data_IF_327596218829
#
_entry.id   IF_327596218829
#
_cell.length_a   1.000
_cell.length_b   1.000
_cell.length_c   1.000
_cell.angle_alpha   90.00
_cell.angle_beta   90.00
_cell.angle_gamma   90.00
#
_symmetry.space_group_name_H-M   'P 1'
#
loop_
_entity.id
_entity.type
_entity.pdbx_description
1 polymer ?
#
# COMPACT_ATOMS: atom_id res chain seq x y z
N UNK A 1 -6.27 27.77 9.39
CA UNK A 1 -5.10 27.62 8.75
C UNK A 1 -4.30 26.33 8.34
N UNK A 2 -3.89 25.95 9.38
CA UNK A 2 -3.17 24.56 9.48
C UNK A 2 -3.84 23.36 8.00
N UNK A 3 -4.56 23.26 7.61
CA UNK A 3 -5.27 22.53 6.69
C UNK A 3 -4.46 23.13 5.73
N UNK A 4 -4.59 24.33 5.59
CA UNK A 4 -4.29 24.84 4.12
C UNK A 4 -2.73 24.99 3.53
N UNK A 5 -2.08 24.71 5.15
CA UNK A 5 -0.53 24.59 4.66
C UNK A 5 -0.34 23.18 4.54
N UNK A 6 -1.03 22.35 5.35
CA UNK A 6 -0.18 20.52 5.30
C UNK A 6 -0.73 20.20 3.60
N UNK A 7 -2.43 20.44 3.16
CA UNK A 7 -2.61 20.76 1.91
C UNK A 7 -1.77 20.97 0.60
N UNK A 8 -1.01 22.39 1.14
CA UNK A 8 -0.91 22.67 -0.20
C UNK A 8 0.89 22.14 -0.14
N UNK A 9 1.32 21.44 1.25
CA UNK A 9 2.17 20.88 0.30
C UNK A 9 2.28 19.69 -0.02
N UNK A 10 1.07 19.07 0.01
CA UNK A 10 0.48 17.65 -0.12
C UNK A 10 0.01 17.65 -2.04
N UNK A 11 -0.11 19.03 -2.32
CA UNK A 11 -0.16 19.89 -3.86
C UNK A 11 1.15 19.88 -3.90
N UNK A 12 2.25 19.48 -3.96
CA UNK A 12 3.55 20.04 -4.13
C UNK A 12 3.58 21.52 -4.75
N UNK A 13 3.52 22.40 -3.62
CA UNK A 13 2.72 23.96 -3.50
C UNK A 13 1.87 24.27 -4.44
N UNK A 14 0.95 23.83 -5.05
CA UNK A 14 0.15 24.39 -6.33
C UNK A 14 -1.21 24.98 -5.35
N UNK A 15 -1.21 26.23 -5.04
CA UNK A 15 -2.40 26.54 -4.75
C UNK A 15 -3.55 26.71 -5.36
N UNK A 16 -3.76 26.74 -6.58
CA UNK A 16 -5.05 26.45 -7.16
C UNK A 16 -5.08 24.80 -6.94
N UNK A 17 -4.72 23.79 -7.01
CA UNK A 17 -5.08 22.17 -6.96
C UNK A 17 -5.20 22.21 -5.05
N UNK A 18 -4.69 23.12 -4.22
CA UNK A 18 -5.06 23.34 -3.25
C UNK A 18 -6.52 23.39 -2.71
N UNK A 19 -6.37 24.72 -3.21
CA UNK A 19 -8.22 25.67 -3.39
C UNK A 19 -9.09 24.82 -3.68
N UNK A 20 -8.59 23.75 -4.89
CA UNK A 20 -10.19 22.77 -5.58
C UNK A 20 -9.87 21.68 -4.31
N UNK A 21 -9.32 21.18 -3.66
CA UNK A 21 -9.09 19.77 -2.98
C UNK A 21 -9.78 20.57 -1.52
N UNK A 22 -9.29 21.49 -1.16
CA UNK A 22 -10.22 22.23 -0.27
C UNK A 22 -11.52 22.70 0.05
N UNK A 23 -12.21 22.88 -1.58
CA UNK A 23 -13.71 23.58 -1.87
C UNK A 23 -13.45 25.07 -1.68
N UNK A 24 -12.00 25.75 -1.67
CA UNK A 24 -12.15 26.85 -1.63
C UNK A 24 -11.60 28.20 -2.94
N UNK A 25 -11.12 29.49 -3.08
CA UNK A 25 -10.33 30.01 -3.72
C UNK A 25 -9.25 30.17 -3.59
N UNK A 26 -8.10 30.37 -4.83
CA UNK A 26 -6.69 30.17 -4.35
C UNK A 26 -6.56 31.25 -3.77
N UNK A 27 -7.11 32.67 -3.74
CA UNK A 27 -6.81 33.76 -2.84
C UNK A 27 -7.39 33.29 -1.63
N UNK A 28 -8.09 32.80 -1.21
CA UNK A 28 -8.28 32.42 0.48
C UNK A 28 -7.46 31.54 0.92
N UNK A 29 -6.84 30.52 -0.20
CA UNK A 29 -5.72 29.60 0.60
C UNK A 29 -4.35 30.71 1.08
N UNK A 30 -4.15 31.58 -0.11
CA UNK A 30 -2.95 32.32 0.27
C UNK A 30 -3.20 33.10 1.55
N UNK A 31 -4.40 33.70 1.17
CA UNK A 31 -4.75 34.51 2.59
C UNK A 31 -4.14 33.80 4.08
N UNK A 32 -4.95 32.42 3.93
CA UNK A 32 -5.09 31.78 5.25
C UNK A 32 -2.93 31.27 5.40
N UNK A 33 -2.53 30.89 4.62
CA UNK A 33 -1.44 30.99 4.57
C UNK A 33 -0.50 31.77 5.39
N UNK A 34 -0.30 33.42 4.68
CA UNK A 34 0.73 34.77 5.43
C UNK A 34 0.06 34.93 6.35
N UNK A 35 -1.37 35.17 6.68
CA UNK A 35 -2.07 35.31 7.95
C UNK A 35 -1.30 34.44 9.12
N UNK A 36 -1.22 32.88 8.71
CA UNK A 36 -0.50 32.20 9.58
C UNK A 36 1.29 32.83 9.89
N UNK A 37 1.65 32.60 8.81
CA UNK A 37 3.27 33.33 8.65
C UNK A 37 3.26 34.55 9.93
N UNK A 38 2.32 35.51 9.26
CA UNK A 38 2.38 36.50 10.27
C UNK A 38 2.67 36.46 11.95
N UNK A 39 1.08 35.54 12.22
CA UNK A 39 0.94 35.24 13.17
C UNK A 39 2.34 34.60 13.93
N UNK A 40 3.17 33.72 13.45
CA UNK A 40 3.83 33.07 13.52
C UNK A 40 5.49 33.67 13.80
N UNK A 41 4.95 34.91 13.05
CA UNK A 41 6.64 35.86 12.86
C UNK A 41 7.71 34.91 12.02
N UNK A 42 7.11 34.13 11.12
CA UNK A 42 8.17 33.02 10.22
C UNK A 42 7.78 32.72 8.92
N UNK A 43 8.21 32.65 7.54
CA UNK A 43 7.81 32.40 6.61
C UNK A 43 8.16 30.58 6.65
N UNK A 44 6.54 30.30 6.34
CA UNK A 44 6.70 28.76 6.47
C UNK A 44 6.82 28.62 4.59
N UNK A 45 6.64 28.97 3.50
CA UNK A 45 7.01 29.15 2.61
C UNK A 45 8.26 29.98 1.85
N UNK A 46 8.70 29.71 1.17
CA UNK A 46 9.73 30.73 0.31
C UNK A 46 9.00 31.15 -1.52
N UNK A 47 9.22 32.51 -1.48
CA UNK A 47 8.25 32.94 -2.41
C UNK A 47 9.13 33.78 -3.40
N UNK A 48 8.83 33.76 -4.66
CA UNK A 48 9.41 34.44 -6.03
C UNK A 48 7.94 35.29 -6.93
N UNK A 49 7.94 36.23 -6.57
CA UNK A 49 6.41 37.23 -6.48
C UNK A 49 5.21 36.54 -5.68
N UNK A 50 4.37 36.27 -6.48
CA UNK A 50 3.13 35.60 -5.93
C UNK A 50 3.30 34.03 -5.82
N UNK A 51 4.49 33.29 -6.30
CA UNK A 51 4.55 32.04 -6.35
C UNK A 51 5.27 30.99 -5.29
N UNK A 52 4.61 30.09 -4.46
CA UNK A 52 5.36 29.58 -3.38
C UNK A 52 6.40 28.34 -4.23
N UNK A 53 7.47 28.54 -4.46
CA UNK A 53 8.60 27.66 -4.53
C UNK A 53 9.32 26.77 -3.74
N UNK A 54 9.36 26.86 -2.45
CA UNK A 54 10.01 25.82 -1.50
C UNK A 54 9.64 25.89 -0.56
N UNK A 55 9.59 24.58 0.42
CA UNK A 55 9.60 24.98 2.01
C UNK A 55 10.81 25.98 2.83
N UNK A 56 10.68 26.92 3.44
CA UNK A 56 12.11 26.76 4.23
C UNK A 56 12.16 25.85 5.26
N UNK A 57 13.27 26.19 6.12
CA UNK A 57 13.89 25.37 7.18
C UNK A 57 12.93 25.66 8.06
N UNK A 58 12.25 26.98 8.66
CA UNK A 58 11.54 27.48 10.12
C UNK A 58 9.73 26.25 9.12
N UNK A 59 9.94 26.47 8.13
CA UNK A 59 8.31 25.95 7.29
C UNK A 59 8.53 24.46 7.85
N UNK A 60 9.61 23.60 7.68
CA UNK A 60 9.55 22.02 7.72
C UNK A 60 9.46 21.86 9.65
N UNK A 61 9.93 22.67 10.32
CA UNK A 61 9.57 22.39 11.77
C UNK A 61 7.96 22.88 12.20
N UNK A 62 7.51 24.09 11.41
CA UNK A 62 5.73 24.46 11.58
C UNK A 62 5.33 22.97 11.03
N UNK A 63 5.64 22.66 9.92
CA UNK A 63 4.89 21.02 9.21
C UNK A 63 4.72 20.17 9.91
N UNK A 64 5.62 19.72 10.53
CA UNK A 64 5.94 18.59 11.63
C UNK A 64 4.88 19.31 12.64
N UNK A 65 5.03 20.03 13.35
CA UNK A 65 4.16 20.57 14.31
C UNK A 65 2.48 20.44 14.02
N UNK A 66 2.18 21.03 12.68
CA UNK A 66 0.84 20.97 12.13
C UNK A 66 0.06 19.80 12.03
N UNK A 67 1.04 18.44 11.45
CA UNK A 67 0.75 17.37 11.65
C UNK A 67 0.65 17.04 12.91
N UNK A 68 0.87 16.49 13.97
CA UNK A 68 1.20 16.54 15.38
C UNK A 68 -0.38 17.27 15.40
N UNK A 69 -0.69 18.54 15.09
CA UNK A 69 -1.61 19.27 15.83
C UNK A 69 -3.51 18.04 15.12
N UNK A 70 -3.19 18.46 13.52
CA UNK A 70 -4.24 17.54 12.66
C UNK A 70 -4.09 16.46 13.09
N UNK A 71 -2.96 15.73 13.40
CA UNK A 71 -3.43 13.83 13.65
C UNK A 71 -4.21 13.90 15.41
N UNK A 72 -3.67 15.06 15.92
CA UNK A 72 -4.62 14.77 17.38
C UNK A 72 -6.00 15.09 17.40
N UNK A 73 -6.44 16.50 16.58
CA UNK A 73 -7.39 16.45 15.55
C UNK A 73 -8.70 15.36 15.44
N UNK A 74 -7.94 14.33 14.32
CA UNK A 74 -8.28 13.25 13.92
C UNK A 74 -8.53 12.43 15.21
N UNK A 75 -7.59 12.40 15.91
CA UNK A 75 -8.01 11.04 17.31
C UNK A 75 -8.89 11.55 18.32
N UNK A 76 -9.07 12.98 18.05
CA UNK A 76 -10.31 13.44 18.88
C UNK A 76 -11.66 13.22 18.12
N UNK A 77 -11.64 12.74 17.55
CA UNK A 77 -13.21 12.46 16.64
C UNK A 77 -13.24 11.21 16.84
N UNK A 78 -12.41 10.28 16.38
CA UNK A 78 -12.33 9.18 16.56
C UNK A 78 -12.63 8.38 17.53
N UNK A 79 -12.17 8.99 19.22
CA UNK A 79 -12.36 8.67 20.43
C UNK A 79 -13.63 9.01 20.32
N UNK A 80 -14.19 10.23 20.32
CA UNK A 80 -15.61 11.05 20.42
C UNK A 80 -16.29 9.82 19.86
N UNK A 81 -16.17 8.77 18.66
CA UNK A 81 -16.95 7.98 17.80
C UNK A 81 -17.25 6.42 18.95
N UNK A 82 -15.61 6.24 19.01
CA UNK A 82 -15.73 5.38 19.88
C UNK A 82 -16.85 5.18 20.71
N UNK A 83 -16.54 6.48 21.75
CA UNK A 83 -17.68 6.15 22.68
C UNK A 83 -19.09 6.10 22.73
N UNK A 84 -19.79 7.22 21.18
CA UNK A 84 -20.75 7.17 21.19
C UNK A 84 -21.56 6.19 20.40
N UNK A 85 -20.33 5.25 19.54
CA UNK A 85 -21.05 4.68 18.73
C UNK A 85 -20.28 3.30 18.31
N UNK A 86 -19.86 3.03 19.53
CA UNK A 86 -18.92 1.53 19.84
C UNK A 86 -19.03 0.77 18.74
N UNK A 87 -20.07 0.20 17.79
CA UNK A 87 -20.69 -1.14 17.65
C UNK A 87 -20.85 -0.38 16.25
N UNK A 88 -20.21 0.40 15.87
CA UNK A 88 -20.38 1.07 14.27
C UNK A 88 -19.68 2.36 13.67
N UNK A 89 -19.37 2.54 12.45
CA UNK A 89 -18.39 3.19 11.69
C UNK A 89 -18.13 2.64 10.64
N UNK A 90 -16.59 2.72 10.04
CA UNK A 90 -15.78 2.16 8.99
C UNK A 90 -14.71 2.22 9.39
N UNK A 91 -14.38 0.52 8.96
CA UNK A 91 -12.86 0.46 8.83
C UNK A 91 -12.20 0.73 7.59
N UNK A 92 -11.32 1.68 6.89
CA UNK A 92 -10.62 1.73 5.81
C UNK A 92 -9.67 1.48 6.33
N UNK A 93 -9.10 -0.14 5.12
CA UNK A 93 -7.76 -0.92 4.88
C UNK A 93 -7.65 -0.57 3.42
N UNK A 94 -6.27 -0.32 3.72
CA UNK A 94 -5.08 0.02 2.37
C UNK A 94 -4.92 -1.37 1.93
N UNK A 95 -4.64 -1.76 1.07
CA UNK A 95 -3.69 -3.13 0.77
C UNK A 95 -3.95 -3.49 -0.85
N UNK A 96 -2.71 -4.62 -0.83
CA UNK A 96 -2.36 -4.59 -2.70
C UNK A 96 -3.62 -5.84 -2.98
N UNK A 97 -3.83 -5.65 -4.26
CA UNK A 97 -4.85 -6.26 -4.57
C UNK A 97 -5.02 -8.22 -4.56
N UNK A 98 -3.54 -8.93 -4.30
CA UNK A 98 -3.73 -9.98 -3.61
C UNK A 98 -4.19 -10.36 -2.40
N UNK A 99 -3.35 -9.55 -1.50
CA UNK A 99 -4.68 -9.42 -0.10
C UNK A 99 -5.74 -9.04 -0.08
N UNK A 100 -6.24 -8.26 -0.63
CA UNK A 100 -7.65 -8.25 -0.76
C UNK A 100 -8.60 -9.41 -1.57
N UNK A 101 -8.05 -10.09 -2.12
CA UNK A 101 -8.88 -11.28 -3.06
C UNK A 101 -8.36 -12.39 -2.06
N UNK A 102 -7.37 -13.02 -1.85
CA UNK A 102 -6.71 -14.21 -0.93
C UNK A 102 -6.81 -14.21 0.15
N UNK A 103 -6.35 -13.40 0.99
CA UNK A 103 -5.88 -13.10 2.40
C UNK A 103 -7.46 -12.45 3.37
N UNK A 104 -8.03 -11.39 3.06
CA UNK A 104 -8.87 -10.87 3.59
C UNK A 104 -10.35 -11.32 3.73
N UNK A 105 -10.60 -12.04 2.70
CA UNK A 105 -12.14 -12.22 3.06
C UNK A 105 -12.78 -13.12 4.17
N UNK A 106 -11.77 -13.72 5.03
CA UNK A 106 -11.78 -14.54 5.88
C UNK A 106 -12.20 -13.46 7.48
N UNK A 107 -10.91 -12.99 7.49
CA UNK A 107 -10.81 -11.55 8.19
C UNK A 107 -11.86 -10.92 9.12
N UNK A 108 -12.59 -10.05 7.29
CA UNK A 108 -13.47 -9.48 6.65
C UNK A 108 -14.51 -9.87 7.22
N UNK A 109 -14.91 -11.41 6.92
CA UNK A 109 -16.40 -12.45 7.35
C UNK A 109 -16.56 -12.01 8.92
N UNK A 110 -14.99 -12.23 9.76
CA UNK A 110 -14.86 -12.59 11.04
C UNK A 110 -15.17 -11.10 12.01
N UNK A 111 -14.93 -10.39 11.56
CA UNK A 111 -14.93 -8.78 11.84
C UNK A 111 -16.64 -8.24 11.70
N UNK A 112 -17.01 -8.84 10.52
CA UNK A 112 -18.54 -8.11 9.95
C UNK A 112 -19.31 -9.62 10.92
N UNK A 113 -19.22 -10.60 11.65
CA UNK A 113 -19.89 -11.04 12.36
C UNK A 113 -19.82 -10.31 14.04
N UNK A 114 -18.61 -10.33 14.56
CA UNK A 114 -18.31 -9.51 15.39
C UNK A 114 -19.54 -8.37 15.50
N UNK A 115 -18.94 -7.02 14.46
CA UNK A 115 -19.61 -6.35 14.46
C UNK A 115 -20.30 -5.97 13.00
N UNK A 116 -21.43 -5.86 13.02
CA UNK A 116 -22.41 -5.87 12.07
C UNK A 116 -22.72 -4.55 11.40
N UNK A 117 -22.59 -3.56 12.26
CA UNK A 117 -22.83 -2.34 11.93
C UNK A 117 -21.55 -1.45 11.88
N UNK A 118 -20.43 -2.46 11.53
CA UNK A 118 -18.88 -1.92 10.91
C UNK A 118 -19.04 -1.86 9.76
N UNK A 119 -18.85 -0.86 8.56
CA UNK A 119 -18.79 -0.77 6.99
C UNK A 119 -17.11 -1.11 7.32
N UNK A 120 -16.83 -2.31 5.91
CA UNK A 120 -15.30 -2.19 5.49
C UNK A 120 -15.45 -1.64 4.32
N UNK A 121 -14.19 -0.58 4.32
CA UNK A 121 -14.10 0.09 3.08
C UNK A 121 -12.52 -0.21 2.06
N UNK A 122 -12.30 -1.10 1.21
CA UNK A 122 -11.05 -1.67 0.45
C UNK A 122 -10.51 -1.05 -0.21
N UNK A 123 -8.92 -0.17 0.15
CA UNK A 123 -8.54 0.75 -0.97
C UNK A 123 -6.89 -0.07 -1.29
N UNK A 124 -7.20 -0.44 -2.53
CA UNK A 124 -6.13 -0.95 -3.19
C UNK A 124 -5.05 -0.49 -3.99
N UNK A 125 -3.59 -0.62 -3.40
CA UNK A 125 -2.93 -0.05 -4.38
C UNK A 125 -1.53 -1.09 -4.19
N UNK A 126 -0.44 -0.39 -5.23
CA UNK A 126 1.17 -0.62 -4.42
C UNK A 126 1.32 -0.50 -3.26
N UNK A 127 2.90 -1.39 -2.39
CA UNK A 127 3.48 -0.80 -1.20
C UNK A 127 3.11 0.45 -0.47
N UNK A 128 3.65 1.57 -2.12
CA UNK A 128 4.15 2.76 -1.51
C UNK A 128 2.91 3.20 -1.29
N UNK A 129 1.55 3.59 -2.28
CA UNK A 129 0.40 3.69 -2.47
C UNK A 129 -0.53 2.90 -0.91
N UNK A 130 -0.51 2.05 -0.51
CA UNK A 130 -1.17 1.80 1.12
C UNK A 130 -0.45 2.24 2.31
N UNK A 131 1.28 2.65 2.30
CA UNK A 131 1.68 3.73 2.92
C UNK A 131 1.50 4.87 2.69
N UNK A 132 1.65 5.58 1.77
CA UNK A 132 0.83 6.83 1.31
C UNK A 132 -1.14 7.31 1.75
N UNK A 133 -1.71 6.23 1.77
CA UNK A 133 -2.89 6.01 2.21
C UNK A 133 -3.33 5.98 4.08
N UNK A 134 -1.85 5.13 4.62
CA UNK A 134 -1.94 5.15 5.33
C UNK A 134 -0.91 6.72 6.15
N UNK A 135 -0.73 7.20 5.58
CA UNK A 135 0.30 8.97 5.92
C UNK A 135 -0.68 9.54 5.81
N UNK A 136 -1.49 9.63 4.83
CA UNK A 136 -2.55 10.78 4.75
C UNK A 136 -4.04 10.27 5.06
N UNK A 137 -4.24 9.71 6.11
CA UNK A 137 -5.19 9.32 6.73
C UNK A 137 -6.50 9.19 6.24
N UNK A 138 -6.15 8.02 4.49
CA UNK A 138 -7.33 7.95 4.12
C UNK A 138 -7.62 6.48 4.12
N UNK A 139 -6.24 5.73 5.06
CA UNK A 139 -7.08 4.75 5.99
C UNK A 139 -6.57 4.40 7.19
N UNK A 140 -7.30 3.25 7.87
CA UNK A 140 -6.94 3.01 8.93
C UNK A 140 -5.98 2.25 9.15
N UNK A 141 -6.09 1.27 8.45
CA UNK A 141 -4.93 0.08 8.55
C UNK A 141 -4.40 -0.14 7.01
N UNK A 142 -3.09 -0.47 7.20
CA UNK A 142 -2.89 -0.80 5.87
C UNK A 142 -2.16 -2.45 6.08
N UNK A 143 -2.29 -3.24 5.06
CA UNK A 143 -2.03 -4.38 4.45
C UNK A 143 -0.78 -5.02 3.52
N UNK A 144 0.42 -4.78 3.58
CA UNK A 144 1.16 -4.93 2.58
C UNK A 144 2.10 -5.81 2.65
N UNK A 145 3.49 -5.74 1.89
CA UNK A 145 4.77 -6.07 2.07
C UNK A 145 5.59 -5.69 3.10
N UNK A 146 6.90 -6.22 2.99
CA UNK A 146 8.31 -5.82 3.98
C UNK A 146 8.42 -4.08 3.74
N UNK A 147 8.20 -3.66 2.53
CA UNK A 147 8.40 -2.04 2.62
C UNK A 147 7.86 -1.07 3.27
N UNK A 148 6.61 -2.06 3.92
CA UNK A 148 6.08 -0.57 4.68
C UNK A 148 6.95 0.07 6.26
N UNK A 149 8.19 -0.99 6.41
CA UNK A 149 9.00 -0.78 7.21
C UNK A 149 10.14 0.37 7.10
N UNK A 150 9.99 0.77 5.76
CA UNK A 150 10.54 1.95 4.81
C UNK A 150 10.28 3.57 5.81
N UNK A 151 9.07 3.25 6.60
CA UNK A 151 8.10 4.38 6.55
C UNK A 151 8.22 4.43 8.39
N UNK A 152 9.33 5.43 8.63
CA UNK A 152 9.48 6.09 10.08
C UNK A 152 8.37 6.51 10.92
N UNK A 153 6.73 7.30 10.08
CA UNK A 153 5.96 7.73 10.38
C UNK A 153 4.68 6.48 10.54
N UNK A 154 5.43 5.04 10.02
CA UNK A 154 4.10 4.05 10.19
C UNK A 154 4.82 2.70 11.54
N UNK A 155 3.85 2.38 12.22
CA UNK A 155 4.17 1.28 12.72
C UNK A 155 3.10 0.25 11.86
N UNK A 156 4.54 -0.98 11.96
CA UNK A 156 4.51 -1.97 11.36
C UNK A 156 5.03 -3.24 12.06
N UNK A 157 4.15 -4.50 11.99
CA UNK A 157 4.40 -5.73 12.56
C UNK A 157 4.08 -6.83 11.67
N UNK A 158 5.10 -7.85 11.40
CA UNK A 158 4.83 -8.71 11.11
C UNK A 158 3.63 -9.81 10.76
N UNK A 159 3.08 -10.28 9.91
CA UNK A 159 1.66 -11.02 10.25
C UNK A 159 2.02 -12.48 9.69
N UNK A 160 2.59 -12.90 8.19
CA UNK A 160 2.82 -13.88 8.04
C UNK A 160 3.89 -13.99 7.24
N UNK A 161 4.12 -14.71 6.89
CA UNK A 161 5.69 -15.51 5.62
C UNK A 161 4.94 -15.53 4.37
N UNK A 162 5.18 -15.71 3.02
CA UNK A 162 4.58 -16.63 1.89
C UNK A 162 5.82 -16.58 1.12
N UNK A 163 5.81 -17.03 -0.38
CA UNK A 163 6.65 -17.50 -0.60
C UNK A 163 5.90 -17.27 -2.32
N UNK A 164 6.94 -16.99 -3.23
CA UNK A 164 6.73 -16.98 -4.99
C UNK A 164 6.40 -18.48 -5.54
N UNK A 165 5.29 -18.82 -6.37
CA UNK A 165 4.87 -20.01 -6.93
C UNK A 165 4.99 -19.78 -8.60
N UNK A 166 5.86 -20.55 -9.08
CA UNK A 166 5.81 -20.85 -10.65
C UNK A 166 4.22 -21.19 -11.19
N UNK A 167 3.63 -20.93 -12.04
CA UNK A 167 2.25 -21.52 -12.28
C UNK A 167 2.65 -21.41 -13.70
N UNK A 168 2.29 -22.89 -14.51
CA UNK A 168 2.28 -23.17 -15.52
C UNK A 168 0.89 -23.92 -16.38
N UNK A 169 0.51 -24.45 -17.18
CA UNK A 169 -0.23 -25.40 -17.87
C UNK A 169 -0.05 -26.57 -17.42
N UNK A 170 -0.78 -27.36 -16.34
CA UNK A 170 -0.70 -29.26 -16.79
C UNK A 170 0.04 -29.45 -18.06
N UNK A 171 1.23 -30.25 -18.35
CA UNK A 171 1.50 -30.85 -19.14
C UNK A 171 2.95 -29.60 -19.52
N UNK A 172 3.01 -29.23 -19.04
CA UNK A 172 4.54 -28.00 -19.65
C UNK A 172 5.61 -28.87 -19.22
N UNK A 173 7.27 -28.50 -19.59
CA UNK A 173 8.25 -29.62 -19.46
C UNK A 173 8.77 -29.00 -18.21
N UNK A 174 8.38 -27.67 -17.72
CA UNK A 174 9.04 -27.74 -15.98
C UNK A 174 8.32 -28.46 -15.03
N UNK A 175 6.98 -28.54 -15.47
CA UNK A 175 6.33 -29.48 -14.36
C UNK A 175 6.96 -30.88 -13.96
N UNK A 176 7.92 -31.40 -15.11
CA UNK A 176 8.23 -33.02 -14.92
C UNK A 176 9.68 -32.65 -14.18
N UNK A 177 10.17 -31.17 -13.73
CA UNK A 177 11.37 -31.46 -13.53
C UNK A 177 11.51 -31.71 -11.75
N UNK A 178 12.40 -32.46 -11.60
CA UNK A 178 12.23 -32.85 -10.37
C UNK A 178 12.65 -31.69 -9.16
N UNK A 179 13.90 -30.83 -9.87
CA UNK A 179 14.09 -29.40 -9.30
C UNK A 179 14.19 -28.76 -10.30
N UNK A 180 13.73 -27.09 -10.05
CA UNK A 180 13.16 -26.09 -10.78
C UNK A 180 14.74 -25.15 -10.47
N UNK A 181 15.51 -24.74 -11.75
CA UNK A 181 16.47 -23.86 -11.19
C UNK A 181 16.03 -22.70 -12.14
N UNK A 182 16.69 -21.19 -11.85
CA UNK A 182 16.48 -19.96 -12.70
C UNK A 182 17.19 -19.98 -14.22
N UNK A 183 18.18 -20.98 -14.25
CA UNK A 183 18.42 -21.16 -15.54
C UNK A 183 17.39 -21.84 -16.35
N UNK A 184 16.73 -22.64 -16.17
CA UNK A 184 15.61 -23.46 -16.46
C UNK A 184 14.72 -22.48 -17.00
N UNK A 185 14.36 -21.53 -15.97
CA UNK A 185 12.93 -20.36 -16.29
C UNK A 185 14.09 -19.18 -17.47
N UNK A 186 14.93 -18.90 -17.64
CA UNK A 186 15.14 -18.42 -18.33
C UNK A 186 14.88 -18.65 -20.14
N UNK A 187 14.72 -19.69 -20.23
CA UNK A 187 14.04 -20.45 -21.57
C UNK A 187 12.91 -20.42 -21.50
N UNK A 188 11.99 -19.68 -21.43
CA UNK A 188 10.35 -19.51 -21.26
C UNK A 188 9.82 -17.92 -20.98
N UNK A 189 9.08 -17.41 -21.80
CA UNK A 189 8.68 -16.33 -21.49
C UNK A 189 8.10 -16.03 -20.03
N UNK A 190 7.85 -14.99 -19.26
CA UNK A 190 7.61 -15.16 -17.80
C UNK A 190 6.71 -13.84 -17.98
N UNK A 191 5.60 -14.95 -16.99
CA UNK A 191 4.19 -13.33 -16.63
C UNK A 191 4.68 -12.91 -15.08
N UNK A 192 4.69 -11.90 -14.97
CA UNK A 192 4.45 -12.04 -13.88
C UNK A 192 4.04 -10.08 -13.01
N UNK A 193 4.36 -9.94 -11.55
CA UNK A 193 4.02 -8.45 -11.12
C UNK A 193 4.78 -7.38 -11.61
N UNK A 194 4.02 -6.03 -11.93
CA UNK A 194 4.63 -5.09 -12.47
C UNK A 194 5.88 -4.13 -11.00
N UNK A 195 6.65 -3.38 -11.57
CA UNK A 195 8.25 -3.44 -10.84
C UNK A 195 7.78 -2.57 -9.80
N UNK A 196 6.71 -1.99 -9.53
CA UNK A 196 6.29 -1.20 -8.34
C UNK A 196 5.66 -1.85 -6.99
N UNK A 197 5.67 -3.41 -7.18
CA UNK A 197 5.44 -4.26 -6.30
C UNK A 197 6.84 -5.42 -5.50
N UNK A 198 6.57 -5.04 -4.67
CA UNK A 198 7.83 -5.76 -3.95
C UNK A 198 8.77 -7.04 -3.31
N UNK A 199 7.41 -8.15 -4.23
CA UNK A 199 7.50 -9.61 -4.86
C UNK A 199 8.09 -9.54 -5.80
N UNK A 200 8.12 -7.97 -7.06
CA UNK A 200 8.89 -8.50 -8.42
C UNK A 200 10.39 -8.06 -7.78
N UNK A 201 10.81 -6.91 -7.21
CA UNK A 201 11.60 -6.48 -6.91
C UNK A 201 13.02 -7.81 -6.32
N UNK A 202 12.22 -9.15 -5.46
CA UNK A 202 13.06 -9.99 -5.49
C UNK A 202 13.33 -11.08 -6.44
N UNK A 203 12.28 -11.40 -7.36
CA UNK A 203 12.53 -11.99 -8.86
C UNK A 203 13.58 -11.40 -9.36
N UNK A 204 13.95 -10.46 -9.47
CA UNK A 204 14.51 -9.47 -10.43
C UNK A 204 15.88 -9.67 -9.73
N UNK A 205 16.12 -9.59 -8.60
CA UNK A 205 17.30 -9.64 -7.75
C UNK A 205 17.95 -10.79 -7.47
N UNK A 206 16.91 -12.04 -7.79
CA UNK A 206 17.65 -13.62 -8.04
C UNK A 206 18.06 -14.10 -8.92
N UNK A 207 17.17 -13.20 -10.05
CA UNK A 207 18.44 -13.38 -11.14
C UNK A 207 19.44 -12.47 -11.70
N UNK A 208 19.60 -11.15 -11.15
CA UNK A 208 20.41 -10.55 -11.17
C UNK A 208 22.12 -11.01 -10.49
N UNK A 209 21.65 -11.91 -9.13
CA UNK A 209 22.36 -12.00 -8.81
C UNK A 209 23.07 -13.44 -9.23
N UNK A 210 22.85 -14.42 -10.34
CA UNK A 210 22.85 -15.69 -11.23
C UNK A 210 23.85 -15.05 -12.42
N UNK A 211 23.46 -13.53 -12.60
CA UNK A 211 24.01 -13.39 -13.36
C UNK A 211 22.79 -13.02 -14.98
N UNK A 212 21.53 -13.77 -14.50
CA UNK A 212 20.76 -14.29 -15.67
C UNK A 212 20.12 -13.39 -15.81
N UNK A 213 19.25 -13.20 -16.93
CA UNK A 213 17.96 -11.93 -17.61
C UNK A 213 17.07 -12.58 -18.05
N UNK A 214 16.09 -12.21 -17.21
CA UNK A 214 14.44 -13.49 -17.45
C UNK A 214 13.48 -12.49 -18.90
N UNK A 215 13.21 -13.16 -19.43
CA UNK A 215 12.14 -13.00 -20.49
C UNK A 215 11.25 -12.42 -19.97
N UNK A 216 10.73 -11.48 -19.13
CA UNK A 216 9.73 -10.87 -19.30
C UNK A 216 8.67 -10.55 -20.28
N UNK A 217 7.60 -11.06 -20.39
CA UNK A 217 6.97 -10.57 -21.35
C UNK A 217 5.44 -10.05 -20.96
N UNK A 218 5.41 -10.01 -20.17
CA UNK A 218 4.24 -9.09 -19.25
C UNK A 218 4.21 -9.16 -17.99
N UNK A 219 4.18 -7.78 -17.79
CA UNK A 219 3.72 -7.55 -16.43
C UNK A 219 2.04 -7.12 -15.68
N UNK A 220 1.85 -7.55 -14.71
CA UNK A 220 0.66 -7.25 -13.97
C UNK A 220 0.58 -6.89 -12.81
N UNK A 221 -0.69 -6.28 -12.25
CA UNK A 221 -0.83 -5.77 -10.57
C UNK A 221 -1.07 -7.05 -9.89
N UNK A 222 -1.87 -7.73 -10.25
CA UNK A 222 -2.86 -8.78 -9.74
C UNK A 222 -2.62 -10.65 -10.47
N UNK A 223 -2.67 -11.55 -9.46
CA UNK A 223 -2.41 -12.63 -10.15
C UNK A 223 -3.35 -13.51 -10.54
N UNK A 224 -4.85 -12.46 -10.83
CA UNK A 224 -5.75 -13.61 -11.43
C UNK A 224 -5.20 -13.17 -13.30
N UNK A 225 -4.94 -11.94 -13.49
CA UNK A 225 -4.71 -11.52 -14.77
C UNK A 225 -3.68 -12.03 -15.22
N UNK A 226 -2.48 -12.55 -14.04
CA UNK A 226 -1.02 -12.94 -14.64
C UNK A 226 -1.21 -14.81 -14.77
N UNK A 227 -2.48 -15.31 -14.13
CA UNK A 227 -2.74 -16.70 -14.16
C UNK A 227 -3.81 -16.93 -15.47
N UNK A 228 -4.50 -15.76 -16.05
CA UNK A 228 -5.20 -15.91 -17.55
C UNK A 228 -3.94 -15.98 -18.54
N UNK A 229 -3.06 -14.95 -18.66
CA UNK A 229 -2.13 -14.81 -19.75
C UNK A 229 -1.34 -16.34 -19.93
N UNK A 230 -1.27 -16.85 -18.75
CA UNK A 230 -0.56 -18.06 -18.39
C UNK A 230 -1.81 -18.99 -19.03
N UNK A 231 -2.70 -19.35 -18.46
CA UNK A 231 -3.69 -20.25 -19.54
C UNK A 231 -3.34 -19.68 -21.20
N UNK A 232 -3.54 -18.91 -21.22
CA UNK A 232 -3.87 -18.57 -22.97
C UNK A 232 -2.11 -19.05 -23.61
N UNK A 233 -1.14 -19.32 -22.76
CA UNK A 233 0.28 -19.92 -23.25
C UNK A 233 0.97 -18.53 -23.62
N UNK A 234 0.59 -17.30 -22.89
CA UNK A 234 1.41 -16.34 -23.19
C UNK A 234 3.23 -16.58 -22.65
N UNK A 235 3.14 -17.54 -21.45
CA UNK A 235 4.03 -17.82 -20.69
C UNK A 235 3.88 -18.65 -19.58
N UNK A 236 5.00 -18.54 -18.49
CA UNK A 236 4.91 -19.39 -17.52
C UNK A 236 4.96 -18.16 -16.47
N UNK A 237 3.79 -18.08 -15.22
CA UNK A 237 3.85 -17.18 -14.24
C UNK A 237 4.32 -17.44 -12.73
N UNK A 238 4.75 -16.31 -12.63
CA UNK A 238 5.67 -15.97 -10.68
C UNK A 238 4.50 -15.51 -10.60
N UNK A 239 3.62 -15.91 -9.24
CA UNK A 239 2.93 -14.75 -8.71
C UNK A 239 3.35 -15.98 -7.26
N UNK A 240 2.49 -15.36 -5.82
CA UNK A 240 2.24 -15.60 -4.62
C UNK A 240 1.50 -17.12 -4.38
N UNK A 241 2.03 -17.61 -3.56
CA UNK A 241 1.48 -19.07 -3.39
C UNK A 241 0.03 -18.80 -2.98
N UNK A 242 -0.51 -17.91 -2.30
CA UNK A 242 -2.01 -17.54 -2.00
C UNK A 242 -3.49 -17.75 -2.95
N UNK A 243 -2.18 -17.60 -4.30
CA UNK A 243 -3.29 -16.71 -5.71
C UNK A 243 -3.43 -18.51 -6.13
N UNK A 244 -2.75 -19.38 -5.55
CA UNK A 244 -2.97 -20.87 -5.92
C UNK A 244 -3.78 -21.60 -4.80
N UNK A 245 -4.09 -21.34 -4.23
CA UNK A 245 -4.84 -21.71 -2.93
C UNK A 245 -6.56 -21.10 -3.54
N UNK A 246 -7.40 -22.22 -3.37
CA UNK A 246 -8.60 -22.30 -3.80
C UNK A 246 -9.45 -22.36 -4.90
N UNK A 247 -8.26 -23.04 -6.22
CA UNK A 247 -9.13 -22.92 -7.22
C UNK A 247 -8.78 -24.75 -7.75
N UNK A 248 -9.74 -25.43 -7.13
CA UNK A 248 -9.52 -26.98 -7.36
C UNK A 248 -9.85 -27.14 -8.90
N UNK A 249 -10.24 -26.36 -9.54
CA UNK A 249 -10.45 -26.66 -11.18
C UNK A 249 -9.49 -25.90 -11.90
N UNK A 250 -8.97 -25.50 -11.16
CA UNK A 250 -7.45 -24.84 -11.88
C UNK A 250 -7.00 -26.16 -12.68
N UNK A 251 -6.68 -25.58 -14.79
CA UNK A 251 -5.88 -26.24 -15.16
C UNK A 251 -4.37 -26.10 -15.29
N UNK A 252 -3.86 -25.21 -14.53
CA UNK A 252 -2.68 -24.85 -13.99
C UNK A 252 -2.08 -25.40 -12.72
N UNK A 253 -1.05 -25.63 -12.70
CA UNK A 253 -0.32 -26.24 -11.65
C UNK A 253 1.11 -25.16 -11.11
N UNK A 254 0.83 -25.22 -9.55
CA UNK A 254 2.19 -24.31 -9.14
C UNK A 254 3.32 -25.69 -8.42
N UNK A 255 4.59 -24.72 -8.57
CA UNK A 255 5.83 -25.23 -7.96
C UNK A 255 6.51 -24.12 -7.02
N UNK A 256 6.59 -24.42 -6.19
CA UNK A 256 7.33 -24.05 -5.01
C UNK A 256 8.62 -23.06 -5.51
N UNK A 257 9.09 -21.50 -5.35
CA UNK A 257 10.32 -20.86 -5.82
C UNK A 257 10.80 -20.08 -4.33
N UNK A 258 10.57 -20.97 -3.41
CA UNK A 258 10.86 -19.99 -1.88
C UNK A 258 12.62 -20.69 -1.92
N UNK A 259 12.93 -21.30 -2.35
CA UNK A 259 14.56 -21.50 -2.00
C UNK A 259 14.97 -20.50 -3.03
N UNK A 260 14.63 -20.20 -4.16
CA UNK A 260 15.33 -19.74 -5.44
C UNK A 260 14.95 -18.35 -4.93
N UNK A 261 13.89 -17.73 -4.25
CA UNK A 261 13.37 -16.10 -4.42
C UNK A 261 13.35 -15.83 -3.53
N UNK A 262 13.54 -16.93 -2.38
CA UNK A 262 13.23 -16.57 -0.74
C UNK A 262 11.89 -15.74 -0.63
N UNK A 263 11.57 -16.11 1.09
CA UNK A 263 10.19 -15.83 1.80
C UNK A 263 9.62 -14.08 1.81
N UNK A 264 8.83 -13.46 1.49
CA UNK A 264 7.99 -11.99 1.55
C UNK A 264 7.28 -12.34 2.94
N UNK A 265 6.98 -11.19 3.62
CA UNK A 265 6.72 -10.71 4.56
C UNK A 265 5.34 -10.07 4.38
N UNK A 266 4.60 -10.61 4.91
CA UNK A 266 3.28 -9.46 4.87
C UNK A 266 2.66 -8.67 6.06
N UNK A 267 2.66 -7.41 6.28
CA UNK A 267 3.05 -6.90 7.49
C UNK A 267 1.55 -5.76 8.00
N UNK A 268 1.27 -5.65 8.35
CA UNK A 268 0.08 -5.11 9.25
C UNK A 268 0.18 -3.80 9.71
N UNK A 269 0.21 -2.73 9.18
CA UNK A 269 0.52 -1.08 9.41
C UNK A 269 -0.25 0.19 9.73
N UNK A 270 -0.09 0.94 10.70
CA UNK A 270 -0.89 1.74 10.97
C UNK A 270 0.10 3.32 11.22
N UNK A 271 -0.72 4.57 11.09
CA UNK A 271 0.08 5.41 11.18
C UNK A 271 0.74 5.91 12.26
N UNK A 272 1.93 5.97 12.95
CA UNK A 272 2.29 6.15 14.44
C UNK A 272 1.54 7.35 15.01
N UNK A 273 1.04 6.78 16.42
CA UNK A 273 0.23 7.97 17.05
C UNK A 273 -1.29 8.12 16.97
N UNK A 274 -1.55 7.52 16.06
CA UNK A 274 -3.26 7.66 15.73
C UNK A 274 -3.90 6.58 16.44
N UNK A 275 -5.17 7.10 16.73
CA UNK A 275 -5.96 6.62 17.67
C UNK A 275 -6.72 5.45 16.65
N UNK A 276 -6.79 4.15 17.18
CA UNK A 276 -7.51 3.10 16.50
C UNK A 276 -8.80 2.43 17.61
N UNK A 277 -9.72 2.60 16.77
CA UNK A 277 -10.99 1.96 17.42
C UNK A 277 -10.53 0.66 17.79
N UNK A 278 -11.44 0.18 18.70
CA UNK A 278 -11.79 -1.50 19.34
C UNK A 278 -11.99 -2.39 18.31
N UNK A 279 -12.58 -2.31 16.80
CA UNK A 279 -12.39 -3.14 16.01
C UNK A 279 -11.61 -3.33 15.26
N UNK A 280 -10.58 -2.03 14.64
CA UNK A 280 -9.77 -2.03 14.02
C UNK A 280 -8.52 -2.61 15.11
N UNK A 281 -8.59 -2.71 16.02
CA UNK A 281 -7.74 -3.83 17.28
C UNK A 281 -7.76 -4.76 16.19
N UNK A 282 -9.41 -5.29 17.26
CA UNK A 282 -9.45 -6.98 16.44
C UNK A 282 -9.19 -7.40 15.35
N UNK A 283 -9.74 -6.37 14.61
CA UNK A 283 -9.13 -6.96 13.17
C UNK A 283 -7.49 -7.27 13.29
N UNK A 284 -6.79 -6.50 13.58
CA UNK A 284 -5.42 -6.50 13.48
C UNK A 284 -4.69 -8.12 14.14
N UNK A 285 -5.60 -8.27 15.07
CA UNK A 285 -4.81 -9.66 15.96
C UNK A 285 -5.50 -11.05 15.08
#
# INVERSE_FOLDING_TARGET
>A
QFKFVQEAVRRNLNLTDTAKALHTSQPGVSKAIIELEDELGIEIFARHGKRIKRITEPGTHVLKSIDIILREIHNLKRIGEQFSNQDSGTLSIATTHTQARYVLPEPVAKLRQAYPKVNVSLHQGSPTQVAEMLLNDAADIGIATESLTQYEDLVSVPCYEWQHVLVMPKGHPLAALERIRLEDLVQYPIVTYHPTFTGRSRIDVAFANRGLKPNIVLDAIDSDVIKTYVRLGLGVGIVAEMAMKDDPLSDLIARPLGELLGKNITRVAFKRGAYLRNFVYQFAE
#
